data_IF_769055527547
#
_entry.id   IF_769055527547
#
_cell.length_a   1.000
_cell.length_b   1.000
_cell.length_c   1.000
_cell.angle_alpha   90.00
_cell.angle_beta   90.00
_cell.angle_gamma   90.00
#
_symmetry.space_group_name_H-M   'P 1'
#
loop_
_entity.id
_entity.type
_entity.pdbx_description
1 polymer ?
#
# COMPACT_ATOMS: atom_id res chain seq x y z
N UNK A 1 -2.23 10.36 -26.38
CA UNK A 1 -2.03 9.83 -25.45
C UNK A 1 -1.41 11.37 -24.62
N UNK A 2 -2.55 11.80 -23.91
CA UNK A 2 -2.80 13.24 -23.82
C UNK A 2 -2.34 13.63 -22.32
N UNK A 3 -1.51 12.95 -21.73
CA UNK A 3 -0.35 13.41 -21.01
C UNK A 3 -0.09 14.81 -20.91
N UNK A 4 -0.04 15.39 -19.79
CA UNK A 4 0.85 16.54 -19.78
C UNK A 4 1.94 16.53 -18.46
N UNK A 5 2.93 16.74 -18.82
CA UNK A 5 4.29 17.23 -17.44
C UNK A 5 3.59 17.51 -16.18
N UNK A 6 2.43 18.16 -16.21
CA UNK A 6 1.85 19.10 -15.10
C UNK A 6 0.92 18.01 -14.45
N UNK A 7 0.45 17.45 -15.10
CA UNK A 7 -0.48 16.32 -14.98
C UNK A 7 0.23 14.88 -14.00
N UNK A 8 1.22 14.54 -14.45
CA UNK A 8 2.39 13.80 -14.06
C UNK A 8 2.85 14.16 -12.89
N UNK A 9 3.16 15.17 -13.17
CA UNK A 9 4.35 15.77 -11.50
C UNK A 9 3.24 15.99 -10.75
N UNK A 10 1.39 16.45 -10.20
CA UNK A 10 0.71 16.46 -9.58
C UNK A 10 -0.04 14.93 -9.22
N UNK A 11 0.31 14.02 -10.19
CA UNK A 11 0.16 12.18 -9.52
C UNK A 11 1.39 12.02 -8.83
N UNK A 12 2.40 12.41 -8.94
CA UNK A 12 3.60 11.83 -8.31
C UNK A 12 3.76 12.48 -7.28
N UNK A 13 3.10 13.76 -6.79
CA UNK A 13 3.43 14.52 -6.19
C UNK A 13 2.83 13.90 -4.85
N UNK A 14 1.39 13.62 -4.91
CA UNK A 14 0.63 12.90 -4.24
C UNK A 14 0.98 11.00 -4.23
N UNK A 15 1.27 10.38 -5.11
CA UNK A 15 1.36 9.32 -4.82
C UNK A 15 2.67 8.81 -4.83
N UNK A 16 3.88 8.96 -4.74
CA UNK A 16 4.90 8.98 -4.38
C UNK A 16 5.86 9.70 -3.50
N UNK A 17 5.50 10.93 -3.45
CA UNK A 17 6.38 11.82 -2.55
C UNK A 17 5.55 12.10 -1.50
N UNK A 18 4.38 11.79 -1.49
CA UNK A 18 3.50 11.30 -0.56
C UNK A 18 3.66 10.52 0.24
N UNK A 19 3.46 9.22 -0.47
CA UNK A 19 3.75 8.36 0.37
C UNK A 19 5.35 7.92 0.96
N UNK A 20 6.35 8.71 0.80
CA UNK A 20 7.74 9.02 0.83
C UNK A 20 7.60 9.87 2.33
N UNK A 21 6.89 10.62 2.02
CA UNK A 21 6.80 11.69 3.58
C UNK A 21 6.07 11.05 4.38
N UNK A 22 5.09 10.44 4.03
CA UNK A 22 4.24 9.37 5.52
C UNK A 22 5.05 8.94 5.73
N UNK A 23 5.62 7.57 5.02
CA UNK A 23 6.89 6.60 5.81
C UNK A 23 7.64 7.26 6.66
N UNK A 24 8.40 8.11 6.43
CA UNK A 24 9.59 9.18 7.03
C UNK A 24 8.66 9.44 8.09
N UNK A 25 8.06 10.23 8.13
CA UNK A 25 7.28 10.53 9.40
C UNK A 25 6.72 9.57 10.23
N UNK A 26 6.31 8.67 9.70
CA UNK A 26 5.63 7.28 10.59
C UNK A 26 6.62 6.67 11.53
N UNK A 27 7.62 6.18 10.45
CA UNK A 27 9.63 6.19 10.95
C UNK A 27 9.81 6.60 12.50
N UNK A 28 9.81 8.12 12.45
CA UNK A 28 10.01 8.58 13.33
C UNK A 28 8.63 8.75 14.79
N UNK A 29 7.93 8.65 14.28
CA UNK A 29 6.40 9.13 15.33
C UNK A 29 5.75 7.55 15.64
N UNK A 30 6.06 6.34 15.03
CA UNK A 30 5.39 4.88 16.00
C UNK A 30 5.67 4.56 16.80
N UNK A 31 4.92 4.23 17.57
CA UNK A 31 5.09 3.35 19.10
C UNK A 31 5.69 2.15 18.53
N UNK A 32 7.08 2.36 19.00
CA UNK A 32 8.12 0.99 18.95
C UNK A 32 8.21 0.37 20.32
N UNK A 33 8.22 0.84 21.46
CA UNK A 33 7.74 0.68 23.37
C UNK A 33 7.29 -0.50 23.56
N UNK A 34 6.48 -1.19 22.52
CA UNK A 34 5.31 -2.36 22.85
C UNK A 34 5.82 -3.55 22.25
N UNK A 35 6.49 -3.49 21.32
CA UNK A 35 7.47 -4.41 20.47
C UNK A 35 8.30 -5.59 21.14
N UNK A 36 8.86 -5.56 22.49
CA UNK A 36 9.26 -6.71 22.81
C UNK A 36 7.92 -7.75 23.75
N UNK A 37 6.79 -6.96 23.45
CA UNK A 37 5.65 -7.78 23.63
C UNK A 37 4.90 -7.82 22.63
N UNK A 38 5.52 -7.95 21.54
CA UNK A 38 4.90 -8.75 20.04
C UNK A 38 3.96 -7.27 19.54
N UNK A 39 3.32 -6.37 19.98
CA UNK A 39 2.72 -5.28 19.42
C UNK A 39 3.79 -4.49 18.38
N UNK A 40 4.07 -5.00 17.41
CA UNK A 40 4.35 -3.95 16.21
C UNK A 40 3.47 -3.23 15.74
N UNK A 41 4.06 -2.12 14.79
CA UNK A 41 3.75 -0.91 14.39
C UNK A 41 3.56 -1.43 12.74
N UNK A 42 2.57 -0.96 12.26
CA UNK A 42 2.24 -1.56 10.64
C UNK A 42 1.93 -0.48 9.97
N UNK A 43 2.68 -0.36 9.02
CA UNK A 43 2.34 1.16 8.23
C UNK A 43 2.03 0.13 6.57
N UNK A 44 0.56 0.75 6.25
CA UNK A 44 0.16 -0.16 5.32
C UNK A 44 -0.12 0.96 3.97
N UNK A 45 0.67 0.56 2.90
CA UNK A 45 0.55 1.59 1.76
C UNK A 45 -0.03 1.15 0.66
N UNK A 46 -1.28 1.46 -0.09
CA UNK A 46 -2.10 0.97 -0.65
C UNK A 46 -1.68 1.32 -1.94
N UNK A 47 -2.14 -0.22 -2.97
CA UNK A 47 -2.32 -0.08 -4.43
C UNK A 47 -2.90 -1.25 -5.27
N UNK A 48 -2.58 -0.84 -6.73
CA UNK A 48 -3.41 -1.95 -7.08
C UNK A 48 -1.99 -2.19 -8.20
N UNK A 49 -2.45 -2.92 -9.52
CA UNK A 49 -1.24 -3.63 -10.19
C UNK A 49 -1.31 -2.76 -11.39
N UNK A 50 -1.11 -1.41 -11.48
CA UNK A 50 -1.35 -0.79 -12.89
C UNK A 50 0.61 -0.83 -12.50
N UNK A 51 1.68 -0.80 -12.29
CA UNK A 51 2.47 -0.68 -11.87
C UNK A 51 3.00 -1.99 -12.82
N UNK A 52 2.27 -3.58 -12.84
CA UNK A 52 2.95 -4.69 -13.53
C UNK A 52 1.98 -4.66 -14.59
N UNK A 53 0.69 -4.23 -14.33
CA UNK A 53 -0.16 -4.27 -16.07
C UNK A 53 -0.61 -3.06 -16.41
N UNK A 54 0.57 -2.22 -16.78
CA UNK A 54 0.23 -0.79 -17.52
C UNK A 54 -1.00 -0.69 -18.45
N UNK A 55 -1.84 0.63 -18.53
CA UNK A 55 -3.17 0.78 -19.60
C UNK A 55 -3.01 2.21 -19.90
N UNK A 56 -2.71 2.21 -21.38
CA UNK A 56 -2.38 3.21 -22.33
C UNK A 56 -3.16 4.56 -21.75
N UNK A 57 -4.55 4.11 -21.70
CA UNK A 57 -5.50 5.12 -20.98
C UNK A 57 -5.45 5.69 -19.87
N UNK A 58 -4.71 5.06 -19.06
CA UNK A 58 -4.46 4.90 -17.76
C UNK A 58 -2.43 5.56 -17.30
N UNK A 59 -2.24 6.09 -18.43
CA UNK A 59 -0.53 6.11 -18.71
C UNK A 59 -0.25 6.89 -17.25
N UNK A 60 -0.75 7.66 -17.06
CA UNK A 60 -0.12 8.80 -15.52
C UNK A 60 -0.50 8.17 -14.58
N UNK A 61 -1.28 7.77 -14.07
CA UNK A 61 -1.93 6.58 -12.71
C UNK A 61 -0.75 5.15 -12.98
N UNK A 62 -0.45 4.63 -13.89
CA UNK A 62 0.46 3.20 -14.35
C UNK A 62 1.94 4.08 -13.97
N UNK A 63 2.31 4.92 -14.41
CA UNK A 63 3.46 5.53 -13.62
C UNK A 63 4.14 6.24 -12.26
N UNK A 64 2.60 6.84 -11.96
CA UNK A 64 2.70 7.26 -10.66
C UNK A 64 2.62 5.84 -9.77
N UNK A 65 1.89 4.93 -10.15
CA UNK A 65 1.87 3.59 -8.92
C UNK A 65 2.91 3.12 -9.17
N UNK A 66 3.56 3.06 -10.60
CA UNK A 66 5.15 2.33 -10.35
C UNK A 66 5.74 2.93 -9.12
N UNK A 67 5.30 4.51 -9.63
CA UNK A 67 6.91 5.33 -8.49
C UNK A 67 6.55 4.76 -7.28
N UNK A 68 5.20 4.63 -6.50
CA UNK A 68 4.52 4.36 -5.36
C UNK A 68 4.72 3.15 -4.80
N UNK A 69 4.61 2.22 -5.90
CA UNK A 69 4.89 0.75 -5.40
C UNK A 69 6.35 0.38 -5.09
N UNK A 70 7.32 1.26 -5.93
CA UNK A 70 8.56 1.22 -5.81
C UNK A 70 8.99 1.64 -4.49
N UNK A 71 8.56 2.67 -4.17
CA UNK A 71 8.66 3.53 -2.70
C UNK A 71 8.65 2.82 -1.40
N UNK A 72 7.27 1.99 -1.53
CA UNK A 72 6.66 0.79 -0.38
C UNK A 72 7.52 -0.34 -0.34
N UNK A 73 8.39 -0.68 -1.61
CA UNK A 73 9.33 -1.69 -1.63
C UNK A 73 10.02 -1.59 -0.41
N UNK A 74 10.84 -0.65 -0.64
CA UNK A 74 11.65 0.12 -0.38
C UNK A 74 11.54 0.33 1.13
N UNK A 75 10.23 0.74 1.78
CA UNK A 75 9.87 0.58 2.88
C UNK A 75 9.96 -0.75 3.73
N UNK A 76 9.69 -1.63 2.88
CA UNK A 76 9.39 -3.01 2.95
C UNK A 76 10.82 -3.43 3.69
N UNK A 77 11.99 -3.07 2.84
CA UNK A 77 13.18 -3.35 3.11
C UNK A 77 13.80 -2.89 4.15
N UNK A 78 13.56 -1.30 4.75
CA UNK A 78 14.12 -0.11 5.49
C UNK A 78 13.70 -0.54 6.85
N UNK A 79 12.22 -0.42 6.90
CA UNK A 79 11.71 -0.11 7.96
C UNK A 79 11.21 -1.32 9.30
N UNK A 80 11.18 -2.54 8.62
CA UNK A 80 11.36 -3.54 9.83
C UNK A 80 12.64 -3.64 10.33
N UNK A 81 13.76 -3.86 9.46
CA UNK A 81 15.37 -3.69 10.39
C UNK A 81 15.58 -2.83 10.59
N UNK A 82 14.96 -1.26 10.98
CA UNK A 82 15.51 -0.18 11.44
C UNK A 82 15.00 0.71 11.94
N UNK A 83 13.37 0.10 12.43
CA UNK A 83 12.63 0.76 13.27
C UNK A 83 11.55 -0.37 13.98
N UNK A 84 11.56 -1.36 14.32
CA UNK A 84 10.81 -2.94 13.86
C UNK A 84 9.28 -2.28 13.36
N UNK A 85 9.05 -1.78 12.55
CA UNK A 85 8.04 -1.55 11.65
C UNK A 85 7.61 -2.17 10.78
N UNK A 86 6.84 -2.90 10.25
CA UNK A 86 6.15 -3.92 9.63
C UNK A 86 5.68 -2.85 8.24
N UNK A 87 5.37 -3.31 7.09
CA UNK A 87 5.17 -2.99 5.93
C UNK A 87 4.45 -3.29 5.25
N UNK A 88 2.99 -3.14 5.23
CA UNK A 88 2.24 -4.26 4.15
C UNK A 88 1.66 -3.29 3.05
N UNK A 89 1.55 -3.98 1.90
CA UNK A 89 0.58 -3.09 1.01
C UNK A 89 -0.72 -4.27 0.67
N UNK A 90 -1.53 -4.10 0.58
CA UNK A 90 -3.19 -4.09 -0.05
C UNK A 90 -2.81 -3.40 -1.25
N UNK A 91 -3.08 -4.54 -2.56
CA UNK A 91 -3.25 -4.58 -4.00
C UNK A 91 -4.39 -5.07 -3.86
N UNK A 92 -5.38 -3.48 -5.11
CA UNK A 92 -6.57 -4.38 -5.42
C UNK A 92 -6.32 -4.22 -7.07
N UNK A 93 -6.64 -5.47 -7.57
CA UNK A 93 -6.65 -5.84 -9.12
C UNK A 93 -8.07 -5.30 -9.39
N UNK A 94 -8.54 -4.92 -10.47
CA UNK A 94 -9.18 -4.43 -11.21
C UNK A 94 -9.64 -2.80 -10.34
N UNK A 95 -11.08 -2.54 -10.75
CA UNK A 95 -11.56 -1.30 -11.07
C UNK A 95 -12.71 -1.71 -9.18
N UNK A 96 -12.66 -0.51 -7.98
CA UNK A 96 -13.61 -0.52 -7.09
C UNK A 96 -14.44 -0.16 -7.54
N UNK A 97 -15.83 -0.93 -6.73
CA UNK A 97 -16.99 0.04 -7.13
C UNK A 97 -17.28 0.74 -6.36
N UNK A 98 -17.50 1.86 -6.70
CA UNK A 98 -18.19 3.25 -6.36
C UNK A 98 -19.22 3.09 -5.77
N UNK A 99 -19.06 3.64 -4.39
CA UNK A 99 -20.88 3.24 -3.69
C UNK A 99 -21.76 4.52 -3.80
N UNK A 100 -21.22 5.40 -5.38
CA UNK A 100 -22.17 6.38 -6.21
C UNK A 100 -22.79 5.94 -7.22
N UNK A 101 -22.13 5.09 -7.83
CA UNK A 101 -22.20 4.48 -9.31
C UNK A 101 -23.24 3.61 -9.20
N UNK A 102 -22.85 2.48 -8.48
CA UNK A 102 -23.91 1.43 -8.23
C UNK A 102 -23.79 0.36 -9.35
N UNK A 103 -23.22 0.51 -9.98
CA UNK A 103 -23.39 -0.38 -10.59
C UNK A 103 -21.90 -0.59 -12.04
N UNK A 104 -20.81 -0.95 -11.33
CA UNK A 104 -19.74 -1.65 -12.21
C UNK A 104 -20.05 -2.85 -12.44
N UNK A 105 -20.68 -3.84 -13.00
CA UNK A 105 -20.83 -5.11 -12.58
C UNK A 105 -19.27 -5.80 -13.25
N UNK A 106 -18.63 -6.88 -12.14
CA UNK A 106 -17.39 -6.91 -12.29
C UNK A 106 -16.43 -6.13 -11.80
N UNK A 107 -16.61 -5.35 -10.77
CA UNK A 107 -15.67 -4.52 -9.82
C UNK A 107 -15.66 -4.91 -8.66
N UNK A 108 -14.60 -5.10 -7.86
CA UNK A 108 -14.53 -5.49 -5.91
C UNK A 108 -15.59 -4.32 -5.53
N UNK A 109 -16.03 -5.32 -4.40
CA UNK A 109 -16.38 -4.14 -3.70
C UNK A 109 -15.85 -3.40 -2.54
N UNK A 110 -15.56 -2.43 -1.67
CA UNK A 110 -14.97 -2.25 -0.62
C UNK A 110 -15.14 -3.06 0.65
N UNK A 111 -16.21 -3.29 0.97
CA UNK A 111 -16.24 -4.42 2.02
C UNK A 111 -15.63 -5.66 1.85
N UNK A 112 -15.42 -5.98 0.38
CA UNK A 112 -14.45 -7.65 0.36
C UNK A 112 -12.81 -6.62 0.44
N UNK A 113 -12.90 -6.19 0.12
CA UNK A 113 -11.19 -5.41 0.13
C UNK A 113 -11.20 -5.10 1.88
N UNK A 114 -11.86 -4.71 2.69
CA UNK A 114 -11.66 -4.91 4.16
C UNK A 114 -11.59 -5.91 4.61
N UNK A 115 -12.48 -6.78 4.42
CA UNK A 115 -12.54 -8.12 4.58
C UNK A 115 -11.18 -9.09 4.40
N UNK A 116 -10.98 -9.01 3.01
CA UNK A 116 -10.01 -9.91 2.52
C UNK A 116 -8.50 -9.49 2.38
N UNK A 117 -8.58 -8.25 2.37
CA UNK A 117 -7.23 -7.15 2.06
C UNK A 117 -6.74 -7.04 3.26
N UNK A 118 -7.46 -5.97 3.95
CA UNK A 118 -6.86 -5.57 5.08
C UNK A 118 -6.92 -5.91 6.15
N UNK A 119 -7.62 -6.38 6.96
CA UNK A 119 -8.20 -7.18 8.01
C UNK A 119 -6.95 -8.31 8.16
N UNK A 120 -6.19 -9.54 6.88
CA UNK A 120 -5.55 -10.26 7.40
C UNK A 120 -4.31 -9.59 7.76
N UNK A 121 -3.66 -8.15 7.45
CA UNK A 121 -2.71 -7.65 8.06
C UNK A 121 -2.76 -7.43 9.36
N UNK A 122 -3.90 -7.51 9.95
CA UNK A 122 -4.01 -6.66 11.49
C UNK A 122 -4.06 -8.35 12.30
N UNK A 123 -4.63 -9.13 11.57
CA UNK A 123 -4.80 -10.79 12.28
C UNK A 123 -3.36 -11.45 12.56
N UNK A 124 -2.32 -11.26 11.30
CA UNK A 124 -1.27 -11.68 11.22
C UNK A 124 0.00 -10.72 12.13
N UNK A 125 -0.22 -9.91 12.18
CA UNK A 125 0.46 -8.93 12.97
C UNK A 125 0.51 -9.03 14.53
N UNK A 126 -1.15 -9.56 14.96
CA UNK A 126 -1.46 -9.89 16.21
C UNK A 126 -0.87 -11.41 16.64
N UNK A 127 -0.79 -12.42 15.51
CA UNK A 127 -0.44 -13.74 15.54
C UNK A 127 1.51 -13.88 15.26
N UNK A 128 1.98 -12.72 14.94
CA UNK A 128 3.21 -12.99 14.87
C UNK A 128 4.45 -13.48 16.14
N UNK A 129 4.51 -14.65 15.86
CA UNK A 129 4.98 -15.97 16.89
C UNK A 129 6.30 -15.86 16.18
N UNK A 130 7.13 -15.60 15.67
CA UNK A 130 8.10 -16.08 14.71
C UNK A 130 8.84 -14.94 14.36
N UNK A 131 8.64 -14.13 14.97
CA UNK A 131 9.32 -12.71 14.45
C UNK A 131 9.17 -12.13 13.29
N UNK A 132 9.47 -10.69 12.38
CA UNK A 132 8.93 -10.51 10.93
C UNK A 132 9.72 -11.10 10.00
N UNK A 133 10.29 -12.13 9.81
CA UNK A 133 10.43 -12.64 8.83
C UNK A 133 9.30 -13.18 8.03
N UNK A 134 8.41 -13.68 8.99
CA UNK A 134 6.74 -14.82 8.55
C UNK A 134 5.91 -13.50 8.08
N UNK A 135 6.28 -12.29 8.17
CA UNK A 135 5.59 -11.19 7.57
C UNK A 135 5.09 -11.03 6.08
N UNK A 136 3.72 -10.92 6.00
CA UNK A 136 3.43 -11.11 4.09
C UNK A 136 3.51 -9.93 4.02
N UNK A 137 4.22 -9.15 2.74
CA UNK A 137 4.50 -7.72 2.17
C UNK A 137 3.81 -7.51 1.34
N UNK A 138 3.01 -8.01 0.08
CA UNK A 138 2.19 -8.12 -0.94
C UNK A 138 1.13 -9.00 -0.32
N UNK A 139 -0.57 -7.94 -0.22
CA UNK A 139 -1.36 -8.96 -0.26
C UNK A 139 -2.15 -8.79 -1.60
N UNK A 140 -2.83 -9.68 -2.71
CA UNK A 140 -3.26 -9.24 -4.23
C UNK A 140 -4.82 -10.09 -3.95
N UNK A 141 -5.99 -9.03 -4.19
CA UNK A 141 -7.39 -9.18 -4.34
C UNK A 141 -7.81 -9.08 -5.70
#
# INVERSE_FOLDING_TARGET
MDLTPEALESDLKVSAVGTLVAGQWFAQNARVDRVAQGEYPVFLVTGGLLDKNPVPFFSALSISKSASQNVSRLFAQWLPERYSILVGMPLVRGTVIGSATGKFEGGVHPDDIIQELFKPFFEDRENLQDGIESWTVERIM
#
